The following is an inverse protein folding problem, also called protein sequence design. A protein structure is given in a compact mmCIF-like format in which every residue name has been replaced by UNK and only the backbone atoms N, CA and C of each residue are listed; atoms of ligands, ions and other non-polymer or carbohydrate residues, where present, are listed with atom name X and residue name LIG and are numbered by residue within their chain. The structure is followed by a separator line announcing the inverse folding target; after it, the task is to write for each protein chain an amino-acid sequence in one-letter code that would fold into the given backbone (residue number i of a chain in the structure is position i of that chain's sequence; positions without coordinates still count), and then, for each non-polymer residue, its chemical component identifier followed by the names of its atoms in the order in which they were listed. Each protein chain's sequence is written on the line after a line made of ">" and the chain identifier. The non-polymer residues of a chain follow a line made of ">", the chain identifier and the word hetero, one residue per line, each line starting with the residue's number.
data_IF_131449972666
#
_entry.id   IF_131449972666
#
_cell.length_a   1.000
_cell.length_b   1.000
_cell.length_c   1.000
_cell.angle_alpha   90.00
_cell.angle_beta   90.00
_cell.angle_gamma   90.00
#
_symmetry.space_group_name_H-M   'P 1'
#
loop_
_entity.id
_entity.type
_entity.pdbx_description
1 polymer ?
#
# COMPACT_ATOMS: atom_id res chain seq x y z
N UNK A 1 -35.31 1.88 4.14
CA UNK A 1 -35.00 0.41 4.10
C UNK A 1 -33.64 0.52 4.70
N UNK A 2 -32.82 -0.67 5.96
CA UNK A 2 -31.51 -0.81 6.37
C UNK A 2 -30.74 -1.38 5.84
N UNK A 3 -29.82 -1.32 4.93
CA UNK A 3 -28.27 -1.57 3.88
C UNK A 3 -28.39 -3.34 4.16
N UNK A 4 -28.39 -3.26 5.66
CA UNK A 4 -28.32 -4.72 5.87
C UNK A 4 -29.55 -5.65 5.57
N UNK A 5 -30.51 -5.25 5.34
CA UNK A 5 -31.99 -6.12 5.44
C UNK A 5 -31.96 -6.46 3.91
N UNK A 6 -31.58 -5.56 3.59
CA UNK A 6 -31.08 -6.02 1.81
C UNK A 6 -30.14 -6.98 1.22
N UNK A 7 -29.58 -8.01 2.44
CA UNK A 7 -28.52 -8.77 2.13
C UNK A 7 -27.21 -8.58 2.59
N UNK A 8 -27.06 -7.23 2.94
CA UNK A 8 -25.54 -6.89 3.08
C UNK A 8 -25.06 -7.13 4.08
N UNK A 9 -23.77 -8.50 4.13
CA UNK A 9 -23.13 -8.81 5.34
C UNK A 9 -22.13 -7.82 5.98
N UNK A 10 -21.23 -7.43 5.24
CA UNK A 10 -19.58 -6.89 4.98
C UNK A 10 -19.87 -5.24 5.18
N UNK A 11 -19.32 -4.86 5.89
CA UNK A 11 -19.71 -3.24 5.99
C UNK A 11 -17.72 -2.89 6.53
N UNK A 12 -17.17 -2.17 4.91
CA UNK A 12 -16.04 -1.73 5.32
C UNK A 12 -16.44 0.13 5.85
N UNK A 13 -15.97 0.35 6.88
CA UNK A 13 -16.01 1.70 7.32
C UNK A 13 -15.38 2.77 7.63
N UNK A 14 -15.43 3.42 6.60
CA UNK A 14 -14.14 4.40 7.14
C UNK A 14 -14.61 4.84 8.45
N UNK A 15 -13.43 5.31 9.46
CA UNK A 15 -13.88 6.12 10.46
C UNK A 15 -13.82 7.57 10.56
N UNK A 16 -14.35 8.18 9.21
CA UNK A 16 -14.22 9.59 9.26
C UNK A 16 -15.18 9.84 8.16
N UNK A 17 -16.55 11.08 8.85
CA UNK A 17 -16.99 11.70 8.26
C UNK A 17 -16.53 12.71 6.94
N UNK A 18 -17.77 12.26 5.41
CA UNK A 18 -17.63 13.02 4.59
C UNK A 18 -18.09 14.60 4.83
N UNK A 19 -17.49 15.77 4.42
CA UNK A 19 -18.15 16.83 5.03
C UNK A 19 -18.36 17.15 3.14
N UNK A 20 -19.80 17.52 2.71
CA UNK A 20 -19.75 17.62 1.20
C UNK A 20 -19.65 19.21 1.19
N UNK A 21 -20.05 20.39 1.84
CA UNK A 21 -19.94 21.19 1.34
C UNK A 21 -18.89 22.36 2.29
N UNK A 22 -17.72 23.03 1.62
CA UNK A 22 -16.94 23.77 2.01
C UNK A 22 -15.42 22.80 2.12
N UNK A 23 -15.52 21.75 1.99
CA UNK A 23 -14.28 20.71 1.97
C UNK A 23 -14.14 19.88 0.46
N UNK A 24 -12.78 19.82 0.25
CA UNK A 24 -12.62 18.93 -1.09
C UNK A 24 -12.48 18.08 -0.72
N UNK A 25 -11.90 16.65 -1.87
CA UNK A 25 -11.86 15.14 -1.53
C UNK A 25 -10.71 15.15 -0.70
N UNK A 26 -9.42 16.06 -0.72
CA UNK A 26 -7.77 16.28 0.15
C UNK A 26 -8.35 16.49 1.51
N UNK A 27 -9.21 17.50 1.79
CA UNK A 27 -9.15 17.99 3.13
C UNK A 27 -10.36 17.12 3.81
N UNK A 28 -11.50 16.45 2.79
CA UNK A 28 -12.28 15.28 3.47
C UNK A 28 -11.66 14.12 4.16
N UNK A 29 -10.08 14.09 3.65
CA UNK A 29 -9.33 12.74 4.58
C UNK A 29 -8.09 13.36 5.18
N UNK A 30 -8.51 14.62 5.77
CA UNK A 30 -7.36 15.36 6.74
C UNK A 30 -8.34 15.74 7.89
N UNK A 31 -9.05 17.10 7.68
CA UNK A 31 -9.70 17.99 8.56
C UNK A 31 -10.73 17.11 9.54
N UNK A 32 -11.11 16.42 8.61
CA UNK A 32 -12.56 15.69 10.43
C UNK A 32 -11.88 14.59 10.63
N UNK A 33 -11.56 14.56 12.24
CA UNK A 33 -11.19 13.62 12.98
C UNK A 33 -11.84 11.98 12.79
N UNK A 34 -10.93 11.54 13.25
CA UNK A 34 -11.07 10.21 13.11
C UNK A 34 -12.05 9.65 14.16
N UNK A 35 -12.80 9.08 14.40
CA UNK A 35 -13.81 7.96 15.53
C UNK A 35 -13.60 6.74 14.97
N UNK A 36 -12.84 5.78 15.37
CA UNK A 36 -12.71 4.87 15.62
C UNK A 36 -13.69 4.18 16.62
N UNK A 37 -13.73 4.58 17.55
CA UNK A 37 -14.68 3.98 18.51
C UNK A 37 -15.77 3.89 18.03
N UNK A 38 -16.48 4.90 17.15
CA UNK A 38 -17.60 4.93 16.47
C UNK A 38 -18.12 3.20 15.73
N UNK A 39 -17.00 2.93 15.32
CA UNK A 39 -16.68 1.65 14.41
C UNK A 39 -16.52 0.57 15.39
N UNK A 40 -15.96 0.35 16.49
CA UNK A 40 -15.73 -0.34 17.60
C UNK A 40 -17.41 -0.59 18.10
N UNK A 41 -18.08 0.35 18.94
CA UNK A 41 -19.51 0.44 19.06
C UNK A 41 -20.54 -0.28 17.47
N UNK A 42 -20.23 0.06 16.51
CA UNK A 42 -20.74 -0.69 15.45
C UNK A 42 -20.82 -2.32 15.60
N UNK A 43 -19.51 -2.30 15.78
CA UNK A 43 -19.34 -4.03 15.97
C UNK A 43 -19.85 -4.67 17.13
N UNK A 44 -20.21 -4.19 18.37
CA UNK A 44 -20.66 -4.62 19.35
C UNK A 44 -21.73 -4.30 18.94
N UNK A 45 -22.52 -3.39 18.54
CA UNK A 45 -24.18 -3.62 18.30
C UNK A 45 -24.26 -4.32 17.46
N UNK A 46 -23.96 -4.91 16.29
CA UNK A 46 -23.94 -5.72 15.15
C UNK A 46 -23.02 -6.77 15.42
N UNK A 47 -23.12 -7.56 15.83
CA UNK A 47 -21.77 -9.04 16.34
C UNK A 47 -21.92 -9.63 14.81
N UNK A 48 -23.23 -10.15 14.21
CA UNK A 48 -23.62 -10.90 13.46
C UNK A 48 -23.54 -9.91 11.77
N UNK A 49 -22.53 -8.88 11.80
CA UNK A 49 -22.09 -8.42 10.68
C UNK A 49 -20.60 -8.62 10.58
N UNK A 50 -20.16 -8.09 9.51
CA UNK A 50 -18.21 -8.25 9.33
C UNK A 50 -18.22 -6.72 9.37
N UNK A 51 -17.35 -6.13 10.18
CA UNK A 51 -17.42 -4.83 9.91
C UNK A 51 -15.70 -4.85 10.35
N UNK A 52 -15.26 -4.30 8.85
CA UNK A 52 -13.83 -3.96 8.73
C UNK A 52 -13.45 -2.22 9.41
N UNK A 53 -12.77 -1.97 9.53
CA UNK A 53 -12.45 -0.45 10.06
C UNK A 53 -11.55 -0.12 9.21
N UNK A 54 -11.63 1.20 8.43
CA UNK A 54 -10.59 2.13 7.70
C UNK A 54 -10.09 3.48 8.25
N UNK A 55 -9.02 3.63 7.56
CA UNK A 55 -8.58 5.01 7.81
C UNK A 55 -8.18 5.84 8.85
N UNK A 56 -6.61 6.18 8.46
CA UNK A 56 -5.24 6.68 8.58
C UNK A 56 -4.78 5.85 9.47
N UNK A 57 -4.58 4.71 9.38
CA UNK A 57 -4.05 3.48 9.74
C UNK A 57 -3.05 3.01 8.99
N UNK A 58 -1.68 2.55 9.73
CA UNK A 58 -0.22 2.95 9.37
C UNK A 58 0.83 2.29 9.21
N UNK A 59 0.44 1.46 10.41
CA UNK A 59 1.42 0.61 11.10
C UNK A 59 0.82 -0.94 11.48
N UNK A 60 1.60 -2.19 11.24
CA UNK A 60 0.75 -3.30 12.32
C UNK A 60 0.53 -3.19 13.47
N UNK A 61 1.25 -2.04 14.62
CA UNK A 61 0.89 -2.01 15.75
C UNK A 61 -0.28 -1.45 15.86
N UNK A 62 -0.99 -0.55 15.04
CA UNK A 62 -2.32 -0.15 14.43
C UNK A 62 -3.63 -0.81 14.55
N UNK A 63 -3.11 -1.56 13.30
CA UNK A 63 -3.84 -2.98 12.81
C UNK A 63 -4.26 -4.18 13.80
N UNK A 64 -2.78 -4.35 14.89
CA UNK A 64 -3.36 -5.30 15.55
C UNK A 64 -4.24 -4.34 16.85
N UNK A 65 -4.23 -3.43 17.24
CA UNK A 65 -5.22 -2.55 17.79
C UNK A 65 -6.53 -2.55 17.71
N UNK A 66 -6.69 -2.16 16.31
CA UNK A 66 -7.74 -2.16 15.71
C UNK A 66 -8.60 -4.42 15.79
N UNK A 67 -7.66 -4.51 15.40
CA UNK A 67 -8.10 -6.17 15.09
C UNK A 67 -8.95 -6.67 16.90
N UNK A 68 -8.05 -6.07 17.46
CA UNK A 68 -8.82 -6.36 18.97
C UNK A 68 -10.65 -6.29 19.04
N UNK A 69 -11.11 -4.96 18.12
CA UNK A 69 -12.60 -4.40 18.03
C UNK A 69 -13.33 -4.96 16.95
N UNK A 70 -12.92 -5.26 16.02
CA UNK A 70 -13.65 -5.42 14.70
C UNK A 70 -12.71 -6.88 13.74
N UNK A 71 -13.66 -6.77 12.34
CA UNK A 71 -13.40 -8.19 12.19
C UNK A 71 -12.27 -8.29 11.06
N UNK A 72 -11.74 -6.37 10.42
CA UNK A 72 -10.45 -6.80 9.92
C UNK A 72 -10.25 -5.29 9.69
N UNK A 73 -9.09 -4.98 8.99
CA UNK A 73 -8.71 -3.61 8.66
C UNK A 73 -8.09 -3.41 7.29
N UNK A 74 -8.83 -2.31 6.87
CA UNK A 74 -8.04 -1.87 5.45
C UNK A 74 -7.33 -0.89 5.84
N UNK A 75 -6.03 -0.99 4.47
CA UNK A 75 -4.88 0.16 4.36
C UNK A 75 -5.14 0.44 3.25
N UNK A 76 -5.45 1.98 2.84
CA UNK A 76 -5.75 2.74 1.82
C UNK A 76 -4.03 3.38 1.41
N UNK A 77 -4.13 4.76 1.33
CA UNK A 77 -2.85 5.66 1.50
C UNK A 77 -1.47 5.17 1.66
N UNK A 78 -1.66 4.66 3.08
CA UNK A 78 -0.43 3.82 3.11
C UNK A 78 0.38 3.27 3.11
N UNK A 79 -0.29 1.87 2.27
CA UNK A 79 0.06 0.89 0.85
C UNK A 79 0.36 1.58 0.14
N UNK A 80 -0.19 3.05 -0.49
CA UNK A 80 0.33 3.09 -1.54
C UNK A 80 1.21 3.77 -1.80
N UNK A 81 1.72 4.95 -0.36
CA UNK A 81 2.73 5.61 -0.06
C UNK A 81 4.49 4.76 0.25
N UNK A 82 3.86 3.63 1.17
CA UNK A 82 5.03 2.45 1.67
C UNK A 82 4.30 1.36 1.06
N UNK A 83 4.44 1.20 -0.41
CA UNK A 83 4.22 -0.57 -0.76
C UNK A 83 4.46 -1.61 -0.10
N UNK A 84 6.03 -1.66 0.29
CA UNK A 84 6.60 -2.51 1.19
C UNK A 84 6.14 -2.89 2.48
N UNK A 85 5.33 -2.19 2.96
CA UNK A 85 4.43 -2.34 4.20
C UNK A 85 4.07 -3.82 3.79
N UNK A 86 3.71 -3.84 2.67
CA UNK A 86 2.66 -5.14 2.25
C UNK A 86 3.22 -6.13 1.87
N UNK A 87 4.58 -6.42 1.88
CA UNK A 87 5.49 -7.45 2.01
C UNK A 87 5.90 -8.33 3.19
N UNK A 88 5.40 -7.70 4.60
CA UNK A 88 5.38 -8.34 5.68
C UNK A 88 3.36 -8.77 6.21
N UNK A 89 2.89 -8.32 5.36
CA UNK A 89 1.40 -8.79 5.49
C UNK A 89 1.11 -10.44 5.97
N UNK A 90 1.64 -11.21 5.05
CA UNK A 90 1.46 -12.83 5.11
C UNK A 90 2.33 -13.04 6.31
N UNK A 91 3.62 -12.53 6.65
CA UNK A 91 4.18 -13.38 8.00
C UNK A 91 3.17 -12.49 8.70
N UNK A 92 2.86 -11.30 9.60
CA UNK A 92 2.42 -10.72 10.71
C UNK A 92 0.79 -11.48 11.16
N UNK A 93 0.02 -11.31 10.02
CA UNK A 93 -1.33 -11.51 9.96
C UNK A 93 -1.89 -13.13 9.73
N UNK A 94 -0.88 -14.42 8.71
CA UNK A 94 -1.39 -15.24 8.49
C UNK A 94 -0.26 -16.11 8.58
N UNK A 95 0.92 -15.87 9.12
CA UNK A 95 1.84 -17.19 9.29
C UNK A 95 2.25 -17.88 8.44
N UNK A 96 2.42 -17.23 7.12
CA UNK A 96 2.75 -17.41 5.74
C UNK A 96 4.32 -16.85 5.53
N UNK A 97 4.86 -17.54 4.70
CA UNK A 97 6.21 -16.82 4.21
C UNK A 97 6.03 -15.09 3.42
N UNK A 98 7.04 -14.53 3.75
CA UNK A 98 6.74 -13.04 3.13
C UNK A 98 7.15 -13.53 1.34
N UNK A 99 6.26 -12.98 0.81
CA UNK A 99 6.44 -13.28 -0.99
C UNK A 99 7.84 -12.93 -1.38
N UNK A 100 8.40 -12.15 -1.00
CA UNK A 100 9.77 -11.66 -1.53
C UNK A 100 10.76 -11.08 -0.21
N UNK A 101 12.06 -11.42 -0.12
CA UNK A 101 12.97 -10.82 0.90
C UNK A 101 13.24 -9.49 0.59
N UNK A 102 13.37 -8.96 -0.12
CA UNK A 102 14.05 -7.47 -0.56
C UNK A 102 12.47 -6.90 -1.83
N UNK A 103 12.82 -5.20 -1.43
CA UNK A 103 12.85 -4.26 -2.33
C UNK A 103 13.15 -4.65 -3.78
N UNK A 104 14.52 -4.82 -3.54
CA UNK A 104 15.02 -5.21 -4.89
C UNK A 104 14.72 -6.05 -6.05
N UNK A 105 14.25 -7.23 -4.96
CA UNK A 105 13.66 -8.58 -5.62
C UNK A 105 12.67 -8.42 -6.18
N UNK A 106 11.65 -7.49 -5.33
CA UNK A 106 10.03 -7.04 -5.61
C UNK A 106 10.26 -6.41 -6.90
N UNK A 107 11.09 -5.56 -7.25
CA UNK A 107 11.08 -4.58 -8.38
C UNK A 107 11.55 -5.55 -9.23
N UNK A 108 12.89 -6.17 -9.31
CA UNK A 108 12.85 -7.34 -10.32
C UNK A 108 11.45 -8.01 -10.73
N UNK A 109 11.14 -8.90 -10.01
CA UNK A 109 9.75 -9.68 -10.21
C UNK A 109 8.91 -8.50 -11.13
N UNK A 110 9.06 -7.65 -10.63
CA UNK A 110 8.03 -6.72 -11.56
C UNK A 110 8.53 -6.39 -13.06
N UNK A 111 10.34 -6.41 -13.41
CA UNK A 111 10.55 -5.70 -14.87
C UNK A 111 9.90 -6.76 -16.47
N UNK A 112 9.63 -8.33 -15.29
CA UNK A 112 8.96 -8.63 -17.09
C UNK A 112 7.33 -8.14 -17.09
N UNK A 113 6.80 -7.79 -16.38
CA UNK A 113 5.79 -7.20 -16.75
C UNK A 113 5.68 -5.94 -17.31
N UNK A 114 6.19 -4.86 -16.56
CA UNK A 114 6.93 -3.55 -17.50
C UNK A 114 7.41 -3.98 -19.00
N UNK A 115 8.18 -4.80 -19.29
CA UNK A 115 8.50 -5.39 -20.31
C UNK A 115 7.85 -5.47 -21.61
N UNK A 116 6.75 -6.47 -21.19
CA UNK A 116 5.40 -6.79 -21.89
C UNK A 116 4.73 -5.63 -22.27
N UNK A 117 4.37 -4.66 -21.20
CA UNK A 117 3.59 -3.29 -21.56
C UNK A 117 3.92 -2.88 -22.40
N UNK A 118 5.36 -2.25 -22.02
CA UNK A 118 6.06 -1.34 -23.23
C UNK A 118 6.20 -2.07 -24.72
N UNK A 119 6.38 -3.11 -24.53
CA UNK A 119 5.76 -4.13 -25.81
C UNK A 119 4.51 -3.82 -26.34
N UNK A 120 3.58 -3.47 -25.78
CA UNK A 120 2.05 -3.16 -26.08
C UNK A 120 2.26 -2.00 -26.95
N UNK A 121 2.72 -0.79 -26.17
CA UNK A 121 3.41 0.38 -26.80
C UNK A 121 2.67 1.43 -25.23
N UNK A 122 2.37 0.68 -24.12
CA UNK A 122 2.68 1.26 -22.73
C UNK A 122 3.59 1.94 -22.50
N UNK A 123 3.03 3.52 -21.85
CA UNK A 123 4.29 4.17 -21.57
C UNK A 123 4.89 3.97 -20.47
N UNK A 124 6.15 3.84 -20.24
CA UNK A 124 6.71 3.12 -18.83
C UNK A 124 6.21 4.41 -17.29
N UNK A 125 6.18 5.75 -17.69
CA UNK A 125 5.55 6.32 -16.77
C UNK A 125 4.29 5.90 -15.70
N UNK A 126 3.15 5.17 -16.85
CA UNK A 126 2.13 4.78 -16.27
C UNK A 126 2.06 3.83 -14.93
N UNK A 127 3.38 3.26 -15.56
CA UNK A 127 3.15 1.63 -14.49
C UNK A 127 4.04 2.48 -13.42
N UNK A 128 5.33 3.08 -13.92
CA UNK A 128 6.79 3.36 -12.67
C UNK A 128 6.33 4.76 -11.68
N UNK A 129 5.12 5.61 -12.63
CA UNK A 129 4.71 5.92 -10.98
C UNK A 129 4.00 5.27 -10.25
N UNK A 130 3.36 3.95 -9.85
CA UNK A 130 3.60 3.26 -8.77
C UNK A 130 4.50 2.61 -8.18
N UNK A 131 6.00 2.66 -7.95
CA UNK A 131 7.03 2.32 -7.95
C UNK A 131 7.23 3.53 -7.08
N UNK A 132 7.11 4.69 -7.05
CA UNK A 132 7.87 5.40 -6.22
C UNK A 132 8.06 5.46 -4.73
N UNK A 133 6.97 4.96 -4.46
CA UNK A 133 7.09 4.47 -3.06
C UNK A 133 7.97 3.30 -2.14
N UNK A 134 8.22 2.55 -3.25
CA UNK A 134 8.90 1.57 -2.44
C UNK A 134 10.39 0.96 -1.78
N UNK A 135 10.91 2.60 -1.82
CA UNK A 135 12.12 2.40 -0.93
C UNK A 135 11.87 3.75 0.31
N UNK A 136 10.39 3.86 0.29
CA UNK A 136 10.11 4.89 1.30
C UNK A 136 10.92 4.66 2.86
N UNK A 137 11.79 5.67 2.78
CA UNK A 137 12.40 5.78 4.26
C UNK A 137 13.88 5.22 4.29
N UNK A 138 14.50 4.52 2.85
CA UNK A 138 15.51 3.60 2.81
C UNK A 138 16.83 4.93 2.18
N UNK A 139 17.97 4.37 2.49
CA UNK A 139 18.81 5.72 1.74
C UNK A 139 19.00 4.81 0.42
N UNK A 140 18.81 6.32 -0.37
CA UNK A 140 19.07 6.11 -1.97
C UNK A 140 17.56 6.31 -2.27
N UNK A 141 16.71 6.00 -1.82
CA UNK A 141 14.87 5.98 -1.70
C UNK A 141 14.49 7.10 -2.31
N UNK A 142 15.17 8.73 -2.10
CA UNK A 142 14.58 10.15 -2.79
C UNK A 142 15.65 9.85 -4.36
N UNK A 143 16.72 9.30 -4.29
CA UNK A 143 17.22 9.22 -5.58
C UNK A 143 17.02 8.28 -6.31
N UNK A 144 16.35 7.06 -6.22
CA UNK A 144 15.92 6.25 -6.72
C UNK A 144 14.29 6.92 -7.70
N UNK A 145 12.95 7.35 -6.61
CA UNK A 145 11.88 8.41 -6.95
C UNK A 145 12.14 9.33 -7.97
N UNK A 146 13.63 10.20 -7.92
CA UNK A 146 13.85 11.49 -8.36
C UNK A 146 14.25 10.72 -9.90
N UNK A 147 14.80 9.90 -10.24
CA UNK A 147 15.35 9.74 -11.66
C UNK A 147 14.09 9.07 -12.29
N UNK A 148 13.16 8.46 -11.94
CA UNK A 148 12.25 7.59 -12.30
C UNK A 148 11.14 9.12 -12.77
N UNK A 149 11.12 10.21 -11.85
CA UNK A 149 10.07 11.11 -12.21
C UNK A 149 10.64 12.15 -13.08
N UNK A 150 11.64 11.95 -13.29
CA UNK A 150 13.14 12.40 -13.98
C UNK A 150 12.71 11.90 -15.67
N UNK A 151 12.67 10.74 -16.06
CA UNK A 151 13.23 10.28 -17.22
C UNK A 151 11.97 9.40 -17.28
N UNK A 152 11.00 8.78 -16.68
CA UNK A 152 10.01 7.95 -17.26
C UNK A 152 9.09 8.45 -18.19
N UNK A 153 8.90 9.54 -18.13
CA UNK A 153 7.85 9.93 -19.45
C UNK A 153 8.79 10.46 -20.53
N UNK A 154 9.79 10.67 -20.63
CA UNK A 154 10.49 10.60 -22.14
C UNK A 154 10.36 9.36 -22.89
N UNK A 155 10.24 10.24 -24.61
CA UNK A 155 9.62 8.59 -25.44
C UNK A 155 10.66 7.95 -25.30
N UNK A 156 10.87 6.91 -25.74
CA UNK A 156 11.09 5.85 -25.51
C UNK A 156 12.07 5.08 -24.23
N UNK A 157 11.37 6.05 -23.24
CA UNK A 157 11.85 5.51 -21.94
C UNK A 157 11.57 3.99 -21.25
N UNK A 158 12.59 2.82 -21.12
CA UNK A 158 12.07 1.21 -21.11
C UNK A 158 12.73 1.01 -19.68
N UNK A 159 13.20 -0.29 -19.46
CA UNK A 159 13.83 -0.71 -18.66
C UNK A 159 14.70 -0.03 -18.15
N UNK A 160 15.64 0.56 -18.79
CA UNK A 160 16.65 0.92 -18.11
C UNK A 160 16.57 2.08 -16.75
N UNK A 161 15.35 2.85 -17.68
CA UNK A 161 15.27 3.54 -16.21
C UNK A 161 15.07 3.48 -15.00
N UNK A 162 14.56 2.29 -14.90
CA UNK A 162 14.18 1.55 -13.76
C UNK A 162 15.24 0.70 -13.23
N UNK A 163 16.19 0.26 -13.69
CA UNK A 163 17.62 -0.34 -13.16
C UNK A 163 18.88 1.19 -12.92
N UNK A 164 18.38 2.12 -13.93
CA UNK A 164 19.39 3.08 -13.27
C UNK A 164 18.88 3.70 -12.14
N UNK A 165 17.15 3.64 -12.33
CA UNK A 165 17.31 3.92 -10.52
C UNK A 165 17.72 3.09 -9.77
N UNK A 166 17.38 1.67 -9.72
CA UNK A 166 17.70 0.97 -8.45
C UNK A 166 19.16 0.80 -8.20
N UNK A 167 19.59 1.36 -8.69
CA UNK A 167 21.76 1.62 -8.39
C UNK A 167 22.04 3.08 -7.40
N UNK A 168 20.70 3.83 -7.37
CA UNK A 168 20.70 4.72 -6.20
C UNK A 168 20.35 4.29 -5.08
N UNK A 169 19.66 2.94 -4.84
CA UNK A 169 19.60 2.15 -3.65
C UNK A 169 20.67 1.17 -3.47
N UNK A 170 21.20 1.00 -1.61
CA UNK A 170 22.23 -0.33 -1.82
C UNK A 170 21.41 -1.07 -1.18
N UNK A 171 21.95 -2.21 -2.60
CA UNK A 171 21.56 -3.52 -2.38
C UNK A 171 21.99 -4.04 -1.19
N UNK A 172 21.09 -4.79 0.01
CA UNK A 172 21.99 -5.40 1.00
C UNK A 172 22.54 -6.70 0.10
N UNK A 173 24.18 -7.46 1.20
CA UNK A 173 24.19 -8.30 0.26
C UNK A 173 23.53 -9.71 0.75
N UNK A 174 22.96 -10.39 -0.18
CA UNK A 174 22.53 -11.69 0.07
C UNK A 174 23.37 -12.78 1.45
N UNK A 175 22.49 -13.26 1.87
CA UNK A 175 23.24 -13.72 3.07
C UNK A 175 24.02 -15.01 2.40
N UNK A 176 25.60 -14.60 2.65
CA UNK A 176 26.30 -16.10 2.42
C UNK A 176 25.52 -17.37 2.88
N UNK A 177 25.51 -18.02 2.04
CA UNK A 177 25.06 -19.30 2.50
C UNK A 177 26.21 -20.34 3.09
N UNK A 178 26.09 -20.14 4.39
CA UNK A 178 27.14 -20.87 5.29
C UNK A 178 26.54 -22.36 5.03
N UNK A 179 27.90 -22.53 4.08
CA UNK A 179 28.34 -23.83 3.70
C UNK A 179 28.14 -24.64 4.55
N UNK A 180 28.14 -25.60 4.96
CA UNK A 180 27.78 -26.91 6.08
C UNK A 180 28.71 -27.33 5.70
#
# INVERSE_FOLDING_TARGET
>A
EKVSEAGCRTFIVHARIAILEGLSPKENREVPPLKYDWVYRLKAKYPHLEIIINGGIKTFDECHEHLRHTDGVMLGREAYHNPWLLAGVDPEFFGEAAPVETRHQALRAMLPFIGSELERGVFLTHMSRHLLGLFHGQPGGRQFRRYISENAHKSGAGLEVIETALEKVREPAAPEIAEA
#
